data_IF_993042509959
#
_entry.id   IF_993042509959
#
_cell.length_a   1.000
_cell.length_b   1.000
_cell.length_c   1.000
_cell.angle_alpha   90.00
_cell.angle_beta   90.00
_cell.angle_gamma   90.00
#
_symmetry.space_group_name_H-M   'P 1'
#
loop_
_entity.id
_entity.type
_entity.pdbx_description
1 polymer ?
#
# COMPACT_ATOMS: atom_id res chain seq x y z
N UNK A 1 30.92 18.90 -34.65
CA UNK A 1 31.05 20.16 -34.02
C UNK A 1 29.78 19.98 -32.94
N UNK A 2 30.15 20.23 -31.66
CA UNK A 2 29.17 20.02 -30.57
C UNK A 2 28.72 21.34 -29.89
N UNK A 3 27.56 21.07 -29.50
CA UNK A 3 26.94 22.11 -28.61
C UNK A 3 26.17 21.47 -27.57
N UNK A 4 27.28 21.60 -26.19
CA UNK A 4 26.59 21.56 -25.01
C UNK A 4 25.59 22.54 -24.50
N UNK A 5 24.24 22.23 -23.87
CA UNK A 5 23.55 23.47 -23.15
C UNK A 5 23.98 22.84 -22.35
N UNK A 6 24.58 23.28 -21.28
CA UNK A 6 24.52 22.88 -19.24
C UNK A 6 23.40 24.41 -19.23
N UNK A 7 22.45 23.77 -18.41
CA UNK A 7 21.42 24.48 -17.32
C UNK A 7 21.63 23.99 -16.14
N UNK A 8 22.43 24.69 -15.45
CA UNK A 8 22.84 24.62 -13.95
C UNK A 8 22.01 25.74 -12.79
N UNK A 9 21.07 24.87 -12.44
CA UNK A 9 20.26 25.57 -11.63
C UNK A 9 19.92 24.87 -10.40
N UNK A 10 20.61 25.49 -9.17
CA UNK A 10 20.89 24.85 -8.04
C UNK A 10 20.07 25.67 -6.92
N UNK A 11 19.02 24.66 -6.54
CA UNK A 11 18.18 25.49 -5.34
C UNK A 11 18.70 25.26 -4.09
N UNK A 12 19.57 26.49 -2.99
CA UNK A 12 20.04 26.12 -1.71
C UNK A 12 18.45 26.14 -1.32
N UNK A 13 18.07 25.20 -0.43
CA UNK A 13 17.11 25.01 0.81
C UNK A 13 18.18 25.31 2.19
N UNK A 14 18.37 26.40 2.53
CA UNK A 14 19.02 26.80 4.12
C UNK A 14 18.12 26.03 5.34
N UNK A 15 18.86 25.03 5.88
CA UNK A 15 18.45 24.40 6.97
C UNK A 15 18.64 25.32 8.10
N UNK A 16 17.45 25.72 9.28
CA UNK A 16 17.45 26.55 10.18
C UNK A 16 17.44 25.57 11.08
N UNK A 17 18.55 25.29 12.23
CA UNK A 17 18.41 25.27 13.56
C UNK A 17 18.62 25.91 14.66
N UNK A 18 18.39 26.37 15.14
CA UNK A 18 19.09 26.71 16.92
C UNK A 18 17.57 26.70 17.51
N UNK A 19 17.10 26.15 18.53
CA UNK A 19 16.21 27.42 19.69
C UNK A 19 15.98 25.95 21.34
N UNK A 20 16.90 26.22 21.99
CA UNK A 20 17.09 25.30 23.05
C UNK A 20 16.24 25.52 23.90
N UNK A 21 15.83 24.25 24.69
CA UNK A 21 15.88 24.63 26.20
C UNK A 21 14.42 24.81 27.03
N UNK A 22 13.53 24.24 27.96
CA UNK A 22 13.06 24.29 29.07
C UNK A 22 12.10 24.45 29.87
N UNK A 23 11.45 23.85 30.39
CA UNK A 23 9.98 23.63 30.92
C UNK A 23 8.65 22.61 30.99
N UNK A 24 9.41 22.06 32.43
CA UNK A 24 8.38 21.10 33.07
C UNK A 24 6.90 21.29 33.40
N UNK A 25 5.96 20.12 33.42
CA UNK A 25 5.15 19.87 34.04
C UNK A 25 3.79 20.59 32.96
N UNK A 26 2.84 19.70 32.82
CA UNK A 26 1.87 18.92 33.49
C UNK A 26 0.51 18.70 33.43
N UNK A 27 0.15 17.85 32.71
CA UNK A 27 -1.93 18.22 32.92
C UNK A 27 -2.61 19.33 32.55
N UNK A 28 -3.28 18.62 31.22
CA UNK A 28 -4.76 18.92 31.60
C UNK A 28 -5.20 19.85 30.54
N UNK A 29 -6.03 18.81 29.14
CA UNK A 29 -6.98 19.33 27.98
C UNK A 29 -8.48 19.91 28.47
N UNK A 30 -8.64 20.67 27.87
CA UNK A 30 -9.73 21.75 28.53
C UNK A 30 -9.26 23.35 28.18
N UNK A 31 -9.63 23.80 27.05
CA UNK A 31 -10.52 25.24 26.25
C UNK A 31 -10.06 25.68 25.41
N UNK A 32 -10.82 25.22 23.74
CA UNK A 32 -11.66 26.43 23.53
C UNK A 32 -11.30 27.78 23.05
N UNK A 33 -10.91 27.47 21.44
CA UNK A 33 -11.51 28.90 21.05
C UNK A 33 -10.98 30.46 20.97
N UNK A 34 -10.13 31.11 20.58
CA UNK A 34 -10.58 32.57 19.60
C UNK A 34 -9.12 32.55 18.22
N UNK A 35 -10.17 32.44 17.05
CA UNK A 35 -10.39 33.68 16.53
C UNK A 35 -9.25 35.13 16.52
N UNK A 36 -8.39 35.61 15.54
CA UNK A 36 -8.83 36.78 14.86
C UNK A 36 -8.11 36.22 13.11
N UNK A 37 -8.91 36.91 12.12
CA UNK A 37 -8.91 37.03 10.60
C UNK A 37 -8.35 38.31 10.67
N UNK A 38 -7.40 38.53 9.42
CA UNK A 38 -7.75 39.81 8.49
C UNK A 38 -6.20 39.64 7.56
N UNK A 39 -6.25 39.90 6.18
CA UNK A 39 -6.63 39.85 5.17
C UNK A 39 -5.75 39.77 4.05
N UNK A 40 -5.50 39.03 3.29
CA UNK A 40 -6.51 38.86 2.22
C UNK A 40 -5.87 40.11 0.78
N UNK A 41 -6.07 39.80 -0.29
CA UNK A 41 -6.09 40.36 -1.69
C UNK A 41 -4.45 40.77 -2.22
N UNK A 42 -4.21 39.52 -3.27
CA UNK A 42 -3.95 40.10 -4.88
C UNK A 42 -3.20 39.02 -5.44
N UNK A 43 -3.77 38.88 -6.71
CA UNK A 43 -3.23 37.93 -7.58
C UNK A 43 -2.67 36.78 -7.67
N UNK A 44 -3.84 35.45 -8.19
CA UNK A 44 -4.39 35.77 -9.32
C UNK A 44 -3.20 35.08 -10.52
N UNK A 45 -3.24 33.92 -10.37
CA UNK A 45 -2.32 32.96 -11.03
C UNK A 45 -3.16 31.75 -11.53
N UNK A 46 -3.60 31.55 -12.81
CA UNK A 46 -4.06 30.99 -13.85
C UNK A 46 -3.77 29.14 -13.40
N UNK A 47 -4.73 28.67 -13.03
CA UNK A 47 -4.72 27.34 -13.07
C UNK A 47 -5.77 26.54 -14.29
N UNK A 48 -4.84 26.47 -15.19
CA UNK A 48 -5.53 26.29 -16.25
C UNK A 48 -6.08 24.37 -16.29
N UNK A 49 -7.48 24.61 -16.54
CA UNK A 49 -8.07 23.38 -16.38
C UNK A 49 -8.37 22.47 -17.94
N UNK A 50 -7.15 21.46 -17.57
CA UNK A 50 -6.32 20.66 -18.60
C UNK A 50 -8.01 19.48 -18.48
N UNK A 51 -9.38 20.43 -19.14
CA UNK A 51 -10.33 19.10 -19.24
C UNK A 51 -10.21 18.93 -21.25
N UNK A 52 -11.08 17.76 -21.65
CA UNK A 52 -11.49 17.65 -22.44
C UNK A 52 -10.09 17.78 -23.83
N UNK A 53 -9.97 16.28 -23.87
CA UNK A 53 -9.40 16.11 -25.22
C UNK A 53 -10.67 14.38 -24.96
N UNK A 54 -11.90 14.26 -25.88
CA UNK A 54 -12.61 13.82 -26.83
C UNK A 54 -11.39 13.10 -27.30
N UNK A 55 -10.78 11.94 -27.39
CA UNK A 55 -10.31 11.08 -28.29
C UNK A 55 -11.61 10.23 -28.94
N UNK A 56 -12.09 11.11 -30.02
CA UNK A 56 -13.08 10.54 -30.78
C UNK A 56 -12.21 9.96 -32.16
N UNK A 57 -11.95 8.33 -31.14
CA UNK A 57 -11.22 7.72 -32.39
C UNK A 57 -12.69 7.14 -33.46
N UNK A 58 -12.25 7.62 -34.62
CA UNK A 58 -13.00 7.17 -35.61
C UNK A 58 -13.01 5.92 -35.63
N UNK A 59 -14.03 5.20 -35.35
CA UNK A 59 -14.11 3.67 -35.65
C UNK A 59 -13.79 3.23 -36.96
N UNK A 60 -12.81 3.22 -37.41
CA UNK A 60 -12.75 2.52 -38.29
C UNK A 60 -13.21 1.44 -38.90
N UNK A 61 -14.23 1.05 -39.97
CA UNK A 61 -14.81 0.32 -40.00
C UNK A 61 -13.62 -0.35 -40.85
N UNK A 62 -14.21 -2.20 -40.19
CA UNK A 62 -13.64 -3.30 -41.10
C UNK A 62 -12.30 -3.95 -41.38
N UNK A 63 -11.69 -4.72 -40.52
CA UNK A 63 -10.89 -5.82 -40.99
C UNK A 63 -12.30 -7.12 -40.79
N UNK A 64 -12.36 -8.10 -41.22
CA UNK A 64 -13.17 -9.48 -41.16
C UNK A 64 -12.23 -10.03 -40.14
N UNK A 65 -12.78 -10.29 -39.22
CA UNK A 65 -12.27 -10.88 -37.63
C UNK A 65 -12.47 -12.35 -38.40
N UNK A 66 -11.44 -12.62 -39.10
CA UNK A 66 -11.64 -14.10 -39.02
C UNK A 66 -11.43 -15.07 -38.14
N UNK A 67 -12.85 -15.72 -37.63
CA UNK A 67 -13.16 -16.46 -36.36
C UNK A 67 -12.06 -17.66 -36.52
N UNK A 68 -10.74 -17.83 -36.07
CA UNK A 68 -10.44 -18.75 -36.01
C UNK A 68 -10.50 -19.54 -35.01
N UNK A 69 -11.35 -20.85 -35.85
CA UNK A 69 -12.15 -21.95 -34.99
C UNK A 69 -11.11 -22.29 -33.49
N UNK A 70 -11.70 -21.80 -32.41
CA UNK A 70 -11.34 -22.47 -31.44
C UNK A 70 -11.29 -24.13 -31.11
N UNK A 71 -10.10 -24.40 -31.30
CA UNK A 71 -10.08 -26.15 -31.14
C UNK A 71 -10.24 -26.47 -29.93
N UNK A 72 -11.04 -26.99 -29.58
CA UNK A 72 -11.60 -26.89 -27.90
C UNK A 72 -10.09 -27.46 -27.86
N UNK A 73 -9.09 -28.07 -26.99
CA UNK A 73 -8.05 -28.74 -26.66
C UNK A 73 -8.58 -29.21 -25.30
N UNK A 74 -8.91 -30.76 -25.38
CA UNK A 74 -9.11 -31.31 -24.33
C UNK A 74 -8.83 -31.04 -23.39
N UNK A 75 -9.78 -31.33 -21.89
CA UNK A 75 -9.04 -31.06 -20.74
C UNK A 75 -8.75 -32.55 -20.29
N UNK A 76 -7.66 -32.46 -20.06
CA UNK A 76 -7.01 -33.56 -19.30
C UNK A 76 -7.65 -34.23 -17.81
N UNK A 77 -7.29 -35.38 -17.49
CA UNK A 77 -8.12 -35.94 -16.39
C UNK A 77 -7.44 -35.39 -15.25
N UNK A 78 -8.39 -35.06 -13.87
CA UNK A 78 -7.96 -34.39 -13.13
C UNK A 78 -6.94 -35.87 -12.25
N UNK A 79 -5.60 -35.48 -11.98
CA UNK A 79 -4.92 -36.34 -11.17
C UNK A 79 -5.68 -36.05 -9.44
N UNK A 80 -5.74 -36.90 -8.99
CA UNK A 80 -6.71 -37.06 -7.69
C UNK A 80 -4.97 -36.96 -6.84
N UNK A 81 -5.48 -35.97 -6.08
CA UNK A 81 -4.08 -35.83 -4.62
C UNK A 81 -4.00 -37.06 -3.89
N UNK A 82 -2.35 -37.07 -3.59
CA UNK A 82 -2.11 -37.47 -2.25
C UNK A 82 -2.30 -36.94 -1.04
N UNK A 83 -3.65 -37.25 -0.13
CA UNK A 83 -4.03 -37.22 1.11
C UNK A 83 -3.12 -37.26 2.21
N UNK A 84 -2.19 -36.87 2.50
CA UNK A 84 -0.97 -36.84 3.51
C UNK A 84 -1.58 -36.02 5.41
N UNK A 85 -1.91 -37.39 5.42
CA UNK A 85 -2.21 -37.51 6.91
C UNK A 85 -0.66 -37.91 8.03
N UNK A 86 -0.75 -36.52 8.51
CA UNK A 86 0.67 -36.19 9.46
C UNK A 86 0.65 -36.12 11.07
N UNK A 87 -0.83 -35.77 11.21
CA UNK A 87 -0.85 -34.99 12.95
C UNK A 87 -0.15 -36.01 13.77
N UNK A 88 1.09 -35.37 14.25
CA UNK A 88 1.69 -35.77 15.50
C UNK A 88 2.33 -34.80 16.55
N UNK A 89 0.92 -34.68 17.70
CA UNK A 89 1.07 -34.02 18.99
C UNK A 89 1.91 -34.75 19.59
N UNK A 90 2.79 -33.43 20.11
CA UNK A 90 3.86 -33.51 21.30
C UNK A 90 3.46 -33.14 22.41
N UNK A 91 3.51 -34.79 23.31
CA UNK A 91 3.11 -34.83 24.56
C UNK A 91 3.71 -33.62 25.65
N UNK A 92 3.45 -32.82 26.77
CA UNK A 92 3.77 -31.57 26.80
C UNK A 92 3.89 -31.76 28.45
N UNK A 93 5.09 -32.42 28.95
CA UNK A 93 4.87 -33.49 30.36
C UNK A 93 5.51 -31.58 31.23
N UNK A 94 4.37 -31.55 31.97
CA UNK A 94 4.56 -31.30 33.74
C UNK A 94 5.83 -30.69 34.13
N UNK A 95 5.36 -29.14 34.28
CA UNK A 95 6.41 -28.40 35.14
C UNK A 95 5.66 -28.15 36.57
N UNK A 96 6.41 -28.85 37.77
CA UNK A 96 5.32 -27.55 39.15
C UNK A 96 5.70 -26.92 39.16
N UNK A 97 5.10 -25.76 39.80
CA UNK A 97 5.25 -24.78 41.53
C UNK A 97 6.05 -23.95 41.01
N UNK A 98 5.26 -22.91 41.25
CA UNK A 98 5.70 -21.30 41.74
C UNK A 98 4.84 -20.26 41.90
N UNK A 99 3.62 -20.25 41.97
CA UNK A 99 2.49 -19.09 42.12
C UNK A 99 2.88 -18.05 43.02
N UNK A 100 3.55 -17.32 43.23
CA UNK A 100 3.40 -15.67 43.79
C UNK A 100 2.24 -15.29 43.24
N UNK A 101 1.38 -15.15 44.10
CA UNK A 101 0.02 -14.30 44.63
C UNK A 101 0.52 -12.99 43.85
N UNK A 102 0.38 -12.45 42.83
CA UNK A 102 0.75 -10.98 42.58
C UNK A 102 -0.94 -10.37 42.33
N UNK A 103 -0.99 -9.27 43.75
CA UNK A 103 -2.03 -8.75 43.88
C UNK A 103 -2.87 -8.27 42.24
N UNK A 104 -4.45 -8.86 42.05
CA UNK A 104 -4.91 -8.91 41.20
C UNK A 104 -5.54 -7.25 40.99
N UNK A 105 -4.86 -6.90 39.67
CA UNK A 105 -5.01 -5.52 39.25
C UNK A 105 -6.26 -5.04 39.53
N UNK A 106 -6.81 -4.13 40.13
CA UNK A 106 -8.78 -3.81 39.89
C UNK A 106 -8.71 -3.95 38.59
N UNK A 107 -9.71 -5.02 38.38
CA UNK A 107 -10.32 -4.50 36.29
C UNK A 107 -10.71 -3.04 36.42
N UNK A 108 -10.37 -2.38 35.86
CA UNK A 108 -11.14 -1.10 35.24
C UNK A 108 -11.95 -1.91 34.07
N UNK A 109 -13.39 -1.57 34.30
CA UNK A 109 -14.35 -2.02 33.38
C UNK A 109 -13.48 -1.63 31.71
N UNK A 110 -13.50 -2.53 31.01
CA UNK A 110 -12.80 -2.57 29.65
C UNK A 110 -13.72 -1.11 28.81
N UNK A 111 -12.77 -0.18 28.78
CA UNK A 111 -13.75 0.57 27.52
C UNK A 111 -14.21 -0.10 26.45
N UNK A 112 -15.63 -0.14 25.91
CA UNK A 112 -16.01 -1.38 24.49
C UNK A 112 -15.08 -1.19 23.62
N UNK A 113 -14.47 -2.10 23.11
CA UNK A 113 -13.64 -1.81 22.28
C UNK A 113 -14.80 -2.33 20.95
N UNK A 114 -14.70 -0.88 19.87
CA UNK A 114 -15.08 -0.94 19.22
C UNK A 114 -15.34 -2.08 18.46
N UNK A 115 -16.06 -3.25 17.77
CA UNK A 115 -15.64 -3.94 16.75
C UNK A 115 -15.39 -3.64 15.32
N UNK A 116 -14.15 -3.48 15.36
CA UNK A 116 -13.39 -3.12 13.89
C UNK A 116 -14.41 -3.83 13.19
N UNK A 117 -15.28 -3.41 12.02
CA UNK A 117 -15.40 -3.85 11.35
C UNK A 117 -14.86 -4.82 10.57
N UNK A 118 -14.64 -6.01 10.38
CA UNK A 118 -13.36 -6.72 9.79
C UNK A 118 -13.53 -6.80 8.43
N UNK A 119 -14.76 -6.34 7.56
CA UNK A 119 -14.94 -6.79 6.36
C UNK A 119 -15.56 -5.50 5.67
N UNK A 120 -15.36 -4.62 5.49
CA UNK A 120 -15.61 -3.23 4.46
C UNK A 120 -14.56 -3.73 3.54
N UNK A 121 -14.70 -4.76 2.73
CA UNK A 121 -14.25 -5.45 1.20
C UNK A 121 -14.32 -4.50 0.11
N UNK A 122 -15.85 -3.40 0.12
CA UNK A 122 -15.92 -2.17 -0.70
C UNK A 122 -14.53 -1.22 -0.07
N UNK A 123 -14.29 -0.86 0.66
CA UNK A 123 -13.68 0.06 1.29
C UNK A 123 -11.63 0.14 0.72
N UNK A 124 -11.88 -1.06 1.36
CA UNK A 124 -10.56 -1.95 0.82
C UNK A 124 -10.36 -2.26 -0.50
N UNK A 125 -11.07 -2.14 -1.05
CA UNK A 125 -10.67 -2.31 -2.85
C UNK A 125 -10.61 -0.91 -3.18
N UNK A 126 -11.77 -0.04 -2.29
CA UNK A 126 -11.33 1.30 -2.92
C UNK A 126 -9.97 2.23 -2.82
N UNK A 127 -9.12 1.63 -2.00
CA UNK A 127 -7.54 1.80 -1.75
C UNK A 127 -6.79 1.45 -2.38
N UNK A 128 -7.04 0.33 -3.00
CA UNK A 128 -6.19 -0.57 -3.39
C UNK A 128 -6.47 -0.64 -4.87
N UNK A 129 -7.26 0.32 -5.58
CA UNK A 129 -7.71 0.25 -6.77
C UNK A 129 -6.84 2.16 -6.72
N UNK A 130 -7.15 2.63 -5.75
CA UNK A 130 -6.66 4.02 -5.91
C UNK A 130 -4.69 4.03 -6.16
N UNK A 131 -4.47 3.01 -5.37
CA UNK A 131 -2.88 2.70 -5.62
C UNK A 131 -2.77 2.16 -6.96
N UNK A 132 -3.41 1.17 -7.22
CA UNK A 132 -3.23 0.74 -8.42
C UNK A 132 -3.08 1.88 -9.89
N UNK A 133 -4.38 2.87 -10.02
CA UNK A 133 -4.09 4.18 -10.57
C UNK A 133 -2.62 4.94 -10.40
N UNK A 134 -2.59 5.49 -9.19
CA UNK A 134 -1.15 5.93 -9.12
C UNK A 134 -0.07 5.14 -9.47
N UNK A 135 0.15 3.69 -9.68
CA UNK A 135 1.20 2.98 -10.41
C UNK A 135 1.22 3.21 -11.91
N UNK A 136 0.29 2.80 -12.47
CA UNK A 136 -0.44 3.06 -14.49
C UNK A 136 0.09 4.83 -14.63
N UNK A 137 -0.35 5.64 -13.31
CA UNK A 137 0.60 7.15 -13.94
C UNK A 137 1.77 7.41 -12.97
N UNK A 138 2.77 6.28 -13.20
CA UNK A 138 3.63 6.61 -12.75
C UNK A 138 4.11 7.33 -11.51
N UNK A 139 3.05 7.01 -10.82
CA UNK A 139 3.31 7.91 -9.25
C UNK A 139 3.64 6.93 -7.94
N UNK A 140 4.69 5.95 -8.17
CA UNK A 140 4.83 5.40 -7.32
C UNK A 140 5.10 5.91 -5.73
N UNK A 141 5.32 7.09 -5.49
CA UNK A 141 5.12 7.30 -4.34
C UNK A 141 3.89 8.18 -3.16
N UNK A 142 3.11 8.08 -4.54
CA UNK A 142 1.45 7.95 -3.90
C UNK A 142 1.09 6.94 -3.67
N UNK A 143 1.55 5.91 -4.49
CA UNK A 143 1.33 4.27 -4.19
C UNK A 143 1.79 3.74 -2.92
N UNK A 144 2.72 4.25 -2.50
CA UNK A 144 3.11 3.84 -1.26
C UNK A 144 2.48 4.17 0.15
N UNK A 145 1.92 5.38 0.01
CA UNK A 145 1.07 5.93 0.64
C UNK A 145 -0.01 5.67 1.19
N UNK A 146 -1.02 5.45 0.00
CA UNK A 146 -2.36 4.90 -0.12
C UNK A 146 -1.91 3.49 0.48
N UNK A 147 -1.29 2.33 -0.16
CA UNK A 147 -0.83 0.95 0.98
C UNK A 147 -0.67 1.22 1.82
N UNK A 148 0.34 1.98 2.89
CA UNK A 148 0.58 2.45 3.75
C UNK A 148 -0.93 2.51 4.78
N UNK A 149 -1.79 3.35 4.46
CA UNK A 149 -2.93 3.99 4.72
C UNK A 149 -4.02 2.78 4.75
N UNK A 150 -4.02 1.95 3.71
CA UNK A 150 -4.41 0.66 3.85
C UNK A 150 -3.88 -0.37 4.74
N UNK A 151 -2.69 -0.59 4.89
CA UNK A 151 -1.99 -1.26 6.02
C UNK A 151 -2.86 -0.89 7.85
N UNK A 152 -2.52 0.30 7.82
CA UNK A 152 -3.21 0.95 9.00
C UNK A 152 -4.54 0.80 9.60
N UNK A 153 -5.72 0.68 8.17
CA UNK A 153 -6.73 0.77 8.08
C UNK A 153 -7.44 -0.65 8.36
N UNK A 154 -6.91 -1.54 7.65
CA UNK A 154 -6.98 -3.22 7.17
C UNK A 154 -5.59 -4.13 7.45
N UNK A 155 -5.20 -4.04 8.40
CA UNK A 155 -3.96 -4.70 9.68
C UNK A 155 -4.50 -6.38 8.90
N UNK A 156 -5.38 -6.59 9.42
CA UNK A 156 -5.87 -7.94 8.59
C UNK A 156 -6.99 -8.20 7.86
N UNK A 157 -6.71 -7.11 6.89
CA UNK A 157 -7.83 -7.18 5.31
C UNK A 157 -7.64 -8.51 4.62
N UNK A 158 -8.82 -8.48 4.13
CA UNK A 158 -8.69 -10.03 3.32
C UNK A 158 -7.75 -9.85 2.07
N UNK A 159 -7.57 -8.19 1.34
CA UNK A 159 -7.20 -7.96 0.31
C UNK A 159 -5.30 -8.04 0.81
N UNK A 160 -5.06 -8.37 1.83
CA UNK A 160 -3.91 -8.42 1.92
C UNK A 160 -2.61 -8.26 1.42
N UNK A 161 -2.77 -9.71 0.39
CA UNK A 161 -1.85 -10.16 -0.62
C UNK A 161 -1.35 -9.16 -1.66
N UNK A 162 -2.63 -8.83 -1.90
CA UNK A 162 -2.35 -7.77 -3.15
C UNK A 162 -1.84 -6.52 -2.68
N UNK A 163 -2.06 -6.04 -1.27
CA UNK A 163 -1.44 -5.23 -0.74
C UNK A 163 0.60 -5.40 -0.86
N UNK A 164 0.60 -6.27 -0.53
CA UNK A 164 2.21 -6.38 -0.17
C UNK A 164 2.42 -6.86 -1.90
N UNK A 165 1.90 -6.95 -2.70
CA UNK A 165 2.50 -6.90 -3.66
C UNK A 165 2.50 -5.61 -4.50
N UNK A 166 1.19 -5.10 -4.68
CA UNK A 166 1.43 -3.73 -5.08
C UNK A 166 2.47 -3.03 -4.44
N UNK A 167 3.21 -3.21 -2.93
CA UNK A 167 3.75 -2.13 -1.94
C UNK A 167 5.38 -2.52 -3.27
N UNK A 168 5.34 -3.95 -2.59
CA UNK A 168 6.85 -4.43 -3.45
C UNK A 168 7.23 -3.52 -4.91
N UNK A 169 5.94 -3.71 -6.00
CA UNK A 169 6.04 -3.14 -7.38
C UNK A 169 6.16 -1.35 -6.70
N UNK A 170 5.52 -0.99 -6.28
CA UNK A 170 5.26 0.72 -5.77
C UNK A 170 7.22 1.23 -4.85
N UNK A 171 7.72 -0.08 -4.87
CA UNK A 171 8.92 0.38 -3.84
C UNK A 171 10.27 0.16 -5.03
N UNK A 172 9.81 -1.04 -5.76
CA UNK A 172 11.18 -1.04 -7.02
C UNK A 172 10.84 0.26 -8.22
N UNK A 173 10.09 0.80 -8.71
CA UNK A 173 9.28 1.73 -9.58
C UNK A 173 9.92 3.03 -8.70
N UNK A 174 9.67 3.31 -7.34
CA UNK A 174 10.56 4.01 -6.89
C UNK A 174 11.59 4.34 -6.57
N UNK A 175 12.51 3.10 -7.01
CA UNK A 175 13.48 3.14 -6.91
C UNK A 175 14.25 2.54 -5.03
N UNK A 176 13.34 2.38 -4.43
CA UNK A 176 13.17 2.47 -2.89
C UNK A 176 14.66 1.34 -2.85
N UNK A 177 15.45 1.21 -1.60
CA UNK A 177 16.78 0.02 -1.66
C UNK A 177 16.02 -0.94 -1.33
N UNK A 178 14.92 -0.98 -0.13
CA UNK A 178 14.44 -2.53 0.09
C UNK A 178 13.20 -2.86 -0.57
N UNK A 179 12.92 -2.22 -2.08
CA UNK A 179 12.10 -2.54 -3.35
C UNK A 179 11.98 -4.12 -3.53
N UNK A 180 13.85 -4.61 -3.95
CA UNK A 180 14.12 -5.95 -4.75
C UNK A 180 14.01 -7.26 -3.15
N UNK A 181 14.19 -6.34 -2.04
CA UNK A 181 14.00 -7.24 -1.01
C UNK A 181 12.51 -7.73 -0.82
N UNK A 182 11.73 -6.75 -0.79
CA UNK A 182 10.09 -6.67 -0.43
C UNK A 182 9.79 -7.94 -1.79
N UNK A 183 10.38 -7.34 -2.99
CA UNK A 183 9.87 -8.16 -3.68
C UNK A 183 9.96 -9.99 -3.87
N UNK A 184 11.27 -10.12 -3.58
CA UNK A 184 12.05 -11.55 -3.55
C UNK A 184 11.06 -12.20 -2.29
N UNK A 185 10.87 -11.67 -1.18
CA UNK A 185 9.94 -11.97 0.13
C UNK A 185 8.99 -12.16 -0.59
N UNK A 186 8.23 -11.25 -1.37
CA UNK A 186 6.46 -11.50 -1.94
C UNK A 186 6.58 -12.66 -2.83
N UNK A 187 7.24 -13.16 -3.79
CA UNK A 187 7.32 -13.85 -4.15
C UNK A 187 7.66 -15.35 -3.59
N UNK A 188 8.36 -15.83 -2.80
CA UNK A 188 8.36 -16.67 -1.76
C UNK A 188 7.55 -17.01 -0.98
N UNK A 189 6.50 -15.64 -0.36
CA UNK A 189 5.71 -16.54 0.90
C UNK A 189 4.73 -16.55 -0.11
N UNK A 190 4.32 -16.25 -1.78
CA UNK A 190 3.35 -16.10 -2.72
C UNK A 190 3.31 -16.50 -3.79
N UNK A 191 4.19 -18.06 -3.93
CA UNK A 191 4.33 -18.43 -5.54
C UNK A 191 3.43 -18.26 -6.28
N UNK A 192 2.20 -18.41 -5.75
CA UNK A 192 0.79 -18.74 -6.78
C UNK A 192 0.14 -17.57 -7.05
N UNK A 193 0.71 -16.04 -6.42
CA UNK A 193 0.01 -15.40 -6.80
C UNK A 193 -0.20 -14.43 -8.06
N UNK A 194 -1.33 -14.02 -8.60
CA UNK A 194 -1.17 -13.59 -10.04
C UNK A 194 -0.26 -12.43 -9.94
N UNK A 195 -0.16 -11.37 -9.33
CA UNK A 195 1.03 -10.44 -8.91
C UNK A 195 2.28 -10.91 -9.56
N UNK A 196 2.57 -12.11 -9.26
CA UNK A 196 4.31 -12.32 -9.18
C UNK A 196 4.81 -12.14 -10.48
N UNK A 197 4.51 -12.44 -11.55
CA UNK A 197 4.54 -11.72 -12.73
C UNK A 197 5.02 -10.45 -13.06
N UNK A 198 3.91 -9.57 -12.48
CA UNK A 198 4.33 -8.00 -12.49
C UNK A 198 5.42 -7.16 -11.33
N UNK A 199 5.41 -7.65 -10.55
CA UNK A 199 6.42 -7.91 -9.47
C UNK A 199 7.64 -8.08 -9.79
N UNK A 200 7.85 -9.27 -10.86
CA UNK A 200 9.18 -9.57 -11.29
C UNK A 200 9.95 -8.40 -12.50
N UNK A 201 8.82 -8.29 -13.07
CA UNK A 201 9.01 -7.24 -14.27
C UNK A 201 9.57 -5.86 -13.48
N UNK A 202 8.78 -5.25 -12.14
CA UNK A 202 9.01 -4.63 -11.50
C UNK A 202 10.61 -4.25 -11.28
N UNK A 203 10.54 -5.22 -10.97
CA UNK A 203 11.93 -5.23 -9.84
C UNK A 203 12.92 -6.29 -10.53
N UNK A 204 12.82 -6.60 -11.40
CA UNK A 204 14.51 -7.58 -12.00
C UNK A 204 14.66 -7.23 -13.42
N UNK A 205 13.33 -6.56 -14.43
CA UNK A 205 13.62 -6.17 -15.66
C UNK A 205 14.34 -5.00 -15.73
N UNK A 206 15.46 -4.44 -15.05
CA UNK A 206 16.35 -3.08 -15.26
C UNK A 206 17.88 -3.81 -15.62
#
# INVERSE_FOLDING_TARGET
>A
MLASVAAAGGATVASGTLGKAGGLVGLGWKIAVAAVSLGALIGGGVWVASSSGPQGGTSTAGAPVVRTKLEASAVGPAAEGPSGAGEAAPDDDGVPGGYGVQPEPAVRPGRPVAKVPYDDIEAELGLLSRAQRALSGHDPMLALQLLGEHRAKFPRGSLYVEREGLYAVAACEAKRPEGTKLASRFLQTFPASPLGARVQAACFSR
#
